data_IF_411267915987
#
_entry.id   IF_411267915987
#
_cell.length_a   1.000
_cell.length_b   1.000
_cell.length_c   1.000
_cell.angle_alpha   90.00
_cell.angle_beta   90.00
_cell.angle_gamma   90.00
#
_symmetry.space_group_name_H-M   'P 1'
#
loop_
_entity.id
_entity.type
_entity.pdbx_description
1 polymer ?
#
# COMPACT_ATOMS: atom_id res chain seq x y z
N UNK A 1 -12.29 -62.85 23.65
CA UNK A 1 -12.46 -63.65 22.22
C UNK A 1 -12.77 -61.73 21.36
N UNK A 2 -12.59 -61.81 20.45
CA UNK A 2 -12.45 -60.93 19.37
C UNK A 2 -14.04 -60.09 19.21
N UNK A 3 -13.83 -58.42 18.49
CA UNK A 3 -13.27 -57.43 17.73
C UNK A 3 -13.65 -56.25 17.90
N UNK A 4 -12.89 -55.58 17.35
CA UNK A 4 -13.65 -54.01 16.66
C UNK A 4 -14.33 -53.14 16.34
N UNK A 5 -14.59 -52.16 17.27
CA UNK A 5 -15.25 -50.81 16.61
C UNK A 5 -16.00 -49.78 17.78
N UNK A 6 -15.57 -48.51 17.78
CA UNK A 6 -15.37 -47.68 16.14
C UNK A 6 -15.28 -45.69 16.93
N UNK A 7 -14.86 -45.03 16.26
CA UNK A 7 -14.56 -43.65 16.84
C UNK A 7 -14.48 -43.08 17.73
N UNK A 8 -13.58 -42.55 18.31
CA UNK A 8 -12.85 -41.41 19.38
C UNK A 8 -12.51 -40.37 18.03
N UNK A 9 -14.24 -39.01 17.71
CA UNK A 9 -13.92 -37.98 16.78
C UNK A 9 -14.34 -36.60 16.96
N UNK A 10 -14.67 -36.94 18.38
CA UNK A 10 -15.93 -35.63 18.83
C UNK A 10 -15.25 -34.53 19.75
N UNK A 11 -14.40 -34.19 19.56
CA UNK A 11 -13.18 -33.33 20.11
C UNK A 11 -12.24 -31.88 19.79
N UNK A 12 -12.44 -32.19 18.38
CA UNK A 12 -11.60 -31.48 17.42
C UNK A 12 -12.43 -30.24 17.21
N UNK A 13 -13.63 -30.59 17.29
CA UNK A 13 -14.56 -29.45 16.30
C UNK A 13 -14.96 -27.89 16.57
N UNK A 14 -13.90 -27.74 17.46
CA UNK A 14 -14.29 -26.31 17.99
C UNK A 14 -13.38 -24.85 18.27
N UNK A 15 -11.79 -25.37 17.85
CA UNK A 15 -10.84 -24.57 18.11
C UNK A 15 -10.27 -23.80 16.07
N UNK A 16 -11.62 -23.73 15.35
CA UNK A 16 -11.50 -23.46 14.33
C UNK A 16 -12.43 -22.15 14.08
N UNK A 17 -12.77 -21.56 14.94
CA UNK A 17 -13.74 -20.69 14.97
C UNK A 17 -13.17 -19.37 14.70
N UNK A 18 -11.56 -19.25 14.92
CA UNK A 18 -10.99 -17.69 14.30
C UNK A 18 -10.58 -17.61 13.06
N UNK A 19 -11.53 -17.96 11.94
CA UNK A 19 -11.14 -18.22 10.37
C UNK A 19 -12.10 -16.45 10.64
N UNK A 20 -11.40 -15.10 11.02
CA UNK A 20 -11.41 -13.46 10.34
C UNK A 20 -11.19 -13.71 9.01
N UNK A 21 -11.44 -14.65 7.67
CA UNK A 21 -11.64 -14.09 6.72
C UNK A 21 -13.27 -13.97 6.21
N UNK A 22 -13.25 -12.29 5.83
CA UNK A 22 -14.82 -11.91 5.89
C UNK A 22 -15.84 -12.10 4.92
N UNK A 23 -16.82 -12.49 4.85
CA UNK A 23 -17.99 -12.97 3.67
C UNK A 23 -18.02 -12.40 2.32
N UNK A 24 -17.06 -12.77 1.65
CA UNK A 24 -17.08 -12.02 0.25
C UNK A 24 -18.44 -12.24 -0.48
N UNK A 25 -19.03 -11.34 -0.18
CA UNK A 25 -20.60 -11.55 -1.40
C UNK A 25 -19.74 -11.35 -2.78
N UNK A 26 -19.96 -12.20 -3.65
CA UNK A 26 -19.50 -12.36 -4.72
C UNK A 26 -20.69 -11.56 -5.56
N UNK A 27 -20.22 -10.16 -6.02
CA UNK A 27 -20.36 -9.28 -7.26
C UNK A 27 -19.22 -9.84 -7.88
N UNK A 28 -19.12 -9.90 -9.39
CA UNK A 28 -18.06 -10.57 -10.12
C UNK A 28 -16.99 -9.97 -11.10
N UNK A 29 -17.95 -8.39 -11.08
CA UNK A 29 -18.10 -7.40 -11.62
C UNK A 29 -17.18 -6.10 -11.37
N UNK A 30 -17.29 -6.29 -9.77
CA UNK A 30 -15.70 -4.94 -9.41
C UNK A 30 -14.46 -5.54 -9.39
N UNK A 31 -13.99 -4.72 -9.61
CA UNK A 31 -12.13 -5.01 -9.68
C UNK A 31 -11.75 -4.35 -8.48
N UNK A 32 -11.69 -5.68 -7.66
CA UNK A 32 -11.23 -5.70 -5.68
C UNK A 32 -9.77 -4.75 -5.87
N UNK A 33 -9.93 -3.35 -5.62
CA UNK A 33 -9.05 -3.06 -5.28
C UNK A 33 -8.19 -3.62 -4.41
N UNK A 34 -7.19 -3.81 -4.72
CA UNK A 34 -6.18 -4.53 -3.69
C UNK A 34 -6.08 -3.57 -2.22
N UNK A 35 -6.25 -3.95 -0.49
CA UNK A 35 -6.21 -3.54 0.17
C UNK A 35 -4.73 -1.99 -0.09
N UNK A 36 -3.74 -2.92 -0.29
CA UNK A 36 -2.17 -2.25 -0.18
C UNK A 36 -2.15 -1.05 -1.29
N UNK A 37 -3.23 -0.94 -2.64
CA UNK A 37 -3.15 0.15 -3.51
C UNK A 37 -4.27 1.05 -2.84
N UNK A 38 -4.98 1.24 -2.28
CA UNK A 38 -5.47 2.07 -1.41
C UNK A 38 -4.72 2.56 -0.40
N UNK A 39 -3.97 2.01 0.41
CA UNK A 39 -3.29 2.58 1.41
C UNK A 39 -1.49 3.31 0.06
N UNK A 40 -1.06 2.62 -0.26
CA UNK A 40 -0.22 3.59 -1.40
C UNK A 40 -0.63 4.98 -1.97
N UNK A 41 -1.85 5.00 -1.92
CA UNK A 41 -2.95 5.88 -2.92
C UNK A 41 -2.81 7.22 -1.30
N UNK A 42 -3.16 6.65 -0.41
CA UNK A 42 -3.53 7.61 0.96
C UNK A 42 -2.11 7.78 1.35
N UNK A 43 -1.30 7.29 0.90
CA UNK A 43 0.23 7.59 1.68
C UNK A 43 1.01 8.29 0.47
N UNK A 44 0.79 8.40 -0.96
CA UNK A 44 1.24 9.32 -1.66
C UNK A 44 0.17 10.91 -1.38
N UNK A 45 -1.07 11.02 -1.58
CA UNK A 45 -1.69 12.30 -0.57
C UNK A 45 -1.12 12.61 0.53
N UNK A 46 -0.34 12.20 1.49
CA UNK A 46 0.08 12.59 2.81
C UNK A 46 1.66 13.21 2.61
N UNK A 47 2.40 12.24 1.73
CA UNK A 47 3.61 13.11 1.19
C UNK A 47 3.04 14.27 0.13
N UNK A 48 2.17 14.52 -0.81
CA UNK A 48 1.91 16.12 -1.58
C UNK A 48 1.74 16.77 -0.94
N UNK A 49 0.79 16.33 0.28
CA UNK A 49 0.21 17.91 1.41
C UNK A 49 1.83 18.31 1.86
N UNK A 50 2.55 17.14 2.57
CA UNK A 50 3.82 17.35 3.06
C UNK A 50 4.90 18.41 2.12
N UNK A 51 5.17 17.71 1.04
CA UNK A 51 5.84 18.28 0.04
C UNK A 51 5.49 19.73 -0.46
N UNK A 52 4.47 19.88 -0.53
CA UNK A 52 3.58 21.16 -0.73
C UNK A 52 4.06 22.40 1.03
N UNK A 53 4.01 21.81 1.81
CA UNK A 53 4.71 22.44 3.01
C UNK A 53 6.15 23.11 2.93
N UNK A 54 7.00 21.50 2.07
CA UNK A 54 8.42 21.90 1.86
C UNK A 54 8.83 22.83 0.73
N UNK A 55 8.05 23.02 0.12
CA UNK A 55 8.29 23.56 -1.25
C UNK A 55 7.92 25.23 -0.15
N UNK A 56 6.75 25.52 0.36
CA UNK A 56 6.39 26.88 0.94
C UNK A 56 8.23 26.84 1.69
N UNK A 57 8.03 25.61 2.74
CA UNK A 57 9.35 26.43 4.01
C UNK A 57 10.47 26.81 2.65
N UNK A 58 10.61 26.32 1.67
CA UNK A 58 11.89 26.40 0.89
C UNK A 58 12.04 27.39 0.07
N UNK A 59 10.96 28.51 -0.35
CA UNK A 59 10.53 29.40 -1.07
C UNK A 59 11.04 30.69 -0.12
N UNK A 60 10.47 30.48 1.53
CA UNK A 60 10.67 31.16 2.62
C UNK A 60 12.00 31.15 3.01
N UNK A 61 12.68 30.25 3.00
CA UNK A 61 14.40 29.83 2.83
C UNK A 61 14.98 31.20 2.14
N UNK A 62 14.59 30.78 0.78
CA UNK A 62 15.28 31.60 -0.49
C UNK A 62 14.56 33.23 -0.12
N UNK A 63 14.02 33.61 0.68
CA UNK A 63 13.50 34.95 0.48
C UNK A 63 14.73 35.79 1.49
N UNK A 64 15.79 35.16 2.07
CA UNK A 64 16.21 35.64 3.18
C UNK A 64 18.02 35.39 2.97
N UNK A 65 18.30 36.74 2.27
CA UNK A 65 20.04 37.30 1.82
C UNK A 65 20.53 36.33 2.87
N UNK A 66 21.88 35.84 2.17
CA UNK A 66 22.73 35.12 2.64
C UNK A 66 22.53 34.10 3.21
N UNK A 67 21.14 33.33 3.40
CA UNK A 67 20.84 32.24 4.28
C UNK A 67 20.48 30.79 3.36
N UNK A 68 22.08 30.71 2.28
CA UNK A 68 21.78 29.47 1.68
C UNK A 68 22.20 28.30 1.74
N UNK A 69 22.48 28.21 3.65
CA UNK A 69 22.68 26.87 4.07
C UNK A 69 20.95 26.40 4.57
N UNK A 70 20.53 26.96 4.73
CA UNK A 70 18.96 26.79 4.92
C UNK A 70 18.32 26.47 4.06
N UNK A 71 18.46 27.33 2.83
CA UNK A 71 17.63 26.94 1.69
C UNK A 71 18.11 25.74 1.07
N UNK A 72 19.96 25.37 0.83
CA UNK A 72 19.83 23.73 0.64
C UNK A 72 19.29 22.65 1.41
N UNK A 73 19.02 22.70 2.80
CA UNK A 73 18.89 21.86 3.66
C UNK A 73 16.99 21.60 3.24
N UNK A 74 16.73 22.65 3.08
CA UNK A 74 14.91 22.58 2.67
C UNK A 74 15.48 22.82 1.30
N UNK A 75 16.05 22.55 0.15
CA UNK A 75 15.83 21.55 -0.90
C UNK A 75 16.33 20.33 -0.92
N UNK A 76 17.10 20.11 0.09
CA UNK A 76 16.97 18.05 -0.10
C UNK A 76 15.71 18.05 0.91
N UNK A 77 14.92 18.71 2.20
CA UNK A 77 13.61 18.00 2.27
C UNK A 77 12.65 17.83 1.52
N UNK A 78 12.50 18.95 0.43
CA UNK A 78 12.11 18.68 -0.86
C UNK A 78 11.76 17.36 -1.64
N UNK A 79 13.39 17.10 -2.13
CA UNK A 79 13.97 15.81 -2.75
C UNK A 79 13.71 14.59 -2.03
N UNK A 80 14.00 14.35 -1.30
CA UNK A 80 13.77 13.12 -0.37
C UNK A 80 11.87 12.46 -0.23
N UNK A 81 11.22 13.59 -0.37
CA UNK A 81 9.55 13.94 -0.48
C UNK A 81 9.52 13.25 -2.00
N UNK A 82 9.86 14.50 -2.61
CA UNK A 82 9.68 13.63 -4.07
C UNK A 82 10.02 12.24 -4.51
N UNK A 83 11.29 12.21 -3.99
CA UNK A 83 11.80 10.41 -4.00
C UNK A 83 10.92 9.27 -3.20
N UNK A 84 9.93 9.98 -2.31
CA UNK A 84 9.68 8.45 -1.89
C UNK A 84 7.95 8.95 -2.68
N UNK A 85 7.39 10.23 -3.19
CA UNK A 85 6.19 9.96 -3.97
C UNK A 85 6.78 9.06 -5.44
N UNK A 86 7.26 9.18 -5.78
CA UNK A 86 8.35 8.39 -7.07
C UNK A 86 8.48 6.61 -7.16
N UNK A 87 8.95 6.55 -5.31
CA UNK A 87 9.01 5.35 -5.49
C UNK A 87 8.00 4.89 -4.98
N UNK A 88 6.95 5.21 -4.62
CA UNK A 88 5.62 4.65 -4.14
C UNK A 88 4.57 4.90 -5.40
N UNK A 89 5.04 5.59 -5.99
CA UNK A 89 4.07 5.61 -7.67
C UNK A 89 5.05 4.65 -8.83
N UNK A 90 6.27 4.09 -8.77
CA UNK A 90 6.79 3.13 -9.07
C UNK A 90 5.80 1.54 -8.74
N UNK A 91 5.93 1.75 -7.27
CA UNK A 91 5.12 0.14 -6.84
C UNK A 91 3.77 0.44 -7.09
N UNK A 92 3.29 1.16 -6.98
CA UNK A 92 1.93 1.45 -7.42
C UNK A 92 1.28 0.65 -8.88
N UNK A 93 2.32 1.06 -9.82
CA UNK A 93 2.06 0.54 -11.55
C UNK A 93 2.57 -0.81 -11.38
N UNK A 94 3.80 -1.26 -10.58
CA UNK A 94 4.30 -2.55 -10.95
C UNK A 94 3.35 -3.46 -10.12
N UNK A 95 2.14 -3.80 -8.82
CA UNK A 95 1.13 -3.69 -8.77
C UNK A 95 0.39 -3.76 -9.48
N UNK A 96 -0.25 -2.56 -10.40
CA UNK A 96 -1.05 -2.69 -11.58
C UNK A 96 -0.90 -4.16 -12.73
N UNK A 97 0.13 -3.61 -12.79
CA UNK A 97 0.78 -5.12 -13.75
C UNK A 97 0.77 -6.02 -13.38
N UNK A 98 0.65 -6.23 -11.85
CA UNK A 98 0.68 -7.77 -11.45
C UNK A 98 -0.25 -8.23 -11.45
N UNK A 99 -1.46 -7.44 -10.64
CA UNK A 99 -3.23 -7.41 -10.52
C UNK A 99 -3.83 -7.95 -12.03
N UNK A 100 -3.14 -6.70 -13.03
CA UNK A 100 -3.96 -7.25 -13.96
C UNK A 100 -3.58 -7.26 -14.95
N UNK A 101 -2.58 -8.77 -15.58
CA UNK A 101 -1.71 -9.20 -16.27
C UNK A 101 -2.15 -8.60 -17.56
N UNK A 102 -1.41 -8.06 -18.65
CA UNK A 102 -1.98 -7.46 -19.73
C UNK A 102 -2.17 -8.87 -20.66
N UNK A 103 -3.44 -9.11 -21.14
CA UNK A 103 -4.28 -9.60 -21.84
C UNK A 103 -3.34 -11.02 -22.81
N UNK A 104 -3.00 -12.17 -22.44
CA UNK A 104 -2.07 -13.00 -23.19
C UNK A 104 -2.67 -12.44 -24.67
N UNK A 105 -2.12 -13.33 -26.19
CA UNK A 105 -2.39 -12.93 -27.06
C UNK A 105 -3.29 -14.29 -27.56
N UNK A 106 -4.24 -13.74 -27.93
CA UNK A 106 -5.21 -14.84 -28.72
C UNK A 106 -3.86 -15.88 -29.48
N UNK A 107 -4.41 -17.23 -29.22
CA UNK A 107 -3.70 -18.08 -30.31
C UNK A 107 -3.74 -18.13 -31.35
#
# INVERSE_FOLDING_TARGET
MMLTAEKTTDSMGSMMKNQFFGEVSHSSDDPKECAMMGLIRNQKIDLEERLNDAKLKFADANLVKDNWSCAKEREIDCKVLEGQIFILSKIERDLEDMLTPAKMPPD
#
